data_IF_783422873459
#
_entry.id   IF_783422873459
#
_cell.length_a   1.000
_cell.length_b   1.000
_cell.length_c   1.000
_cell.angle_alpha   90.00
_cell.angle_beta   90.00
_cell.angle_gamma   90.00
#
_symmetry.space_group_name_H-M   'P 1'
#
loop_
_entity.id
_entity.type
_entity.pdbx_description
1 polymer ?
#
# COMPACT_ATOMS: atom_id res chain seq x y z
N UNK A 1 20.38 -16.97 14.01
CA UNK A 1 21.41 -16.02 12.49
C UNK A 1 20.37 -14.84 12.36
N UNK A 2 20.95 -14.26 11.94
CA UNK A 2 20.58 -12.66 11.42
C UNK A 2 20.02 -13.19 10.14
N UNK A 3 18.84 -12.21 9.92
CA UNK A 3 18.18 -13.15 8.55
C UNK A 3 18.82 -11.69 7.29
N UNK A 4 19.38 -10.47 8.32
CA UNK A 4 19.80 -9.21 7.35
C UNK A 4 21.41 -9.92 6.81
N UNK A 5 21.79 -9.94 5.57
CA UNK A 5 23.09 -10.46 5.17
C UNK A 5 23.68 -9.04 5.11
N UNK A 6 24.99 -8.87 5.36
CA UNK A 6 25.79 -7.83 5.51
C UNK A 6 27.29 -7.97 4.47
N UNK A 7 27.03 -7.15 3.46
CA UNK A 7 27.73 -7.33 2.76
C UNK A 7 28.01 -5.95 1.84
N UNK A 8 29.00 -5.53 2.16
CA UNK A 8 29.14 -3.93 2.29
C UNK A 8 29.68 -3.65 0.59
N UNK A 9 29.30 -2.88 -0.14
CA UNK A 9 29.92 -2.40 -1.47
C UNK A 9 31.08 -1.36 -0.77
N UNK A 10 32.50 -0.91 -1.66
CA UNK A 10 33.15 -0.23 -2.04
C UNK A 10 32.81 1.03 -1.55
N UNK A 11 33.51 2.01 -1.05
CA UNK A 11 33.50 3.33 -0.52
C UNK A 11 33.64 4.07 -1.32
N UNK A 12 32.87 4.77 -1.81
CA UNK A 12 32.91 5.80 -3.51
C UNK A 12 31.77 6.83 -3.17
N UNK A 13 31.90 7.76 -4.20
CA UNK A 13 31.13 9.22 -3.82
C UNK A 13 29.71 8.89 -3.79
N UNK A 14 29.40 8.50 -5.03
CA UNK A 14 28.21 8.27 -5.73
C UNK A 14 27.28 7.76 -4.75
N UNK A 15 27.60 6.25 -4.56
CA UNK A 15 26.61 5.30 -3.28
C UNK A 15 27.05 5.34 -1.92
N UNK A 16 28.52 5.28 -1.80
CA UNK A 16 28.76 4.82 0.27
C UNK A 16 30.01 5.87 0.21
N UNK A 17 29.52 7.10 0.77
CA UNK A 17 30.52 8.11 0.57
C UNK A 17 31.51 7.94 2.53
N UNK A 18 31.18 6.56 3.14
CA UNK A 18 32.03 6.58 4.38
C UNK A 18 31.62 7.15 5.05
N UNK A 19 30.57 8.16 5.22
CA UNK A 19 30.35 9.11 6.44
C UNK A 19 29.64 8.52 7.14
N UNK A 20 30.01 8.75 8.64
CA UNK A 20 29.03 8.23 9.56
C UNK A 20 27.86 9.47 9.55
N UNK A 21 26.25 8.85 9.82
CA UNK A 21 25.40 9.09 10.48
C UNK A 21 25.08 9.59 11.89
N UNK A 22 24.28 10.72 12.33
CA UNK A 22 23.75 11.59 13.38
C UNK A 22 23.42 10.23 14.32
N UNK A 23 23.04 9.09 13.93
CA UNK A 23 22.38 8.24 14.84
C UNK A 23 21.04 7.41 13.85
N UNK A 24 20.74 6.41 14.32
CA UNK A 24 19.23 6.02 13.57
C UNK A 24 17.65 6.45 14.26
N UNK A 25 17.41 7.48 13.64
CA UNK A 25 15.77 7.96 14.64
C UNK A 25 14.32 7.56 13.72
N UNK A 26 15.01 6.55 12.87
CA UNK A 26 13.38 5.81 11.69
C UNK A 26 13.76 5.37 10.72
N UNK A 27 13.06 4.73 9.76
CA UNK A 27 13.35 3.95 9.09
C UNK A 27 12.53 4.40 8.02
N UNK A 28 13.00 4.62 6.68
CA UNK A 28 12.10 4.70 5.35
C UNK A 28 11.91 3.85 4.30
N UNK A 29 10.78 3.51 4.03
CA UNK A 29 10.49 2.48 3.59
C UNK A 29 10.41 3.15 1.85
N UNK A 30 10.78 2.44 0.82
CA UNK A 30 11.61 2.97 -0.82
C UNK A 30 10.60 1.52 -1.17
N UNK A 31 10.81 0.97 -2.87
CA UNK A 31 10.65 0.28 -3.90
C UNK A 31 11.47 1.08 -5.31
N UNK A 32 12.36 -0.02 -5.55
CA UNK A 32 13.22 0.03 -6.62
C UNK A 32 13.49 0.35 -8.19
N UNK A 33 12.05 0.69 -8.31
CA UNK A 33 11.38 0.40 -9.50
C UNK A 33 11.39 0.05 -11.12
N UNK A 34 12.46 -1.07 -10.31
CA UNK A 34 13.49 -1.71 -10.99
C UNK A 34 12.31 -3.28 -11.42
N UNK A 35 11.99 -3.78 -12.37
CA UNK A 35 11.02 -4.56 -12.88
C UNK A 35 12.05 -5.78 -12.82
N UNK A 36 12.11 -6.93 -12.35
CA UNK A 36 12.57 -8.13 -12.24
C UNK A 36 13.98 -7.77 -11.85
N UNK A 37 14.52 -6.64 -10.79
CA UNK A 37 15.92 -6.35 -10.18
C UNK A 37 15.81 -7.09 -9.04
N UNK A 38 16.62 -8.08 -8.36
CA UNK A 38 16.79 -8.46 -7.41
C UNK A 38 18.13 -8.00 -6.81
N UNK A 39 17.57 -7.87 -5.32
CA UNK A 39 18.95 -7.24 -3.96
C UNK A 39 20.28 -7.55 -4.48
N UNK A 40 20.36 -8.39 -4.85
CA UNK A 40 21.82 -8.76 -5.89
C UNK A 40 22.25 -7.83 -6.88
N UNK A 41 21.26 -7.90 -7.90
CA UNK A 41 21.49 -6.76 -9.12
C UNK A 41 21.73 -5.65 -8.56
N UNK A 42 20.78 -4.70 -7.59
CA UNK A 42 21.05 -3.50 -6.59
C UNK A 42 22.40 -3.36 -5.85
N UNK A 43 22.94 -4.54 -5.26
CA UNK A 43 24.19 -4.39 -5.12
C UNK A 43 25.48 -4.02 -5.93
N UNK A 44 24.94 -4.38 -7.26
CA UNK A 44 26.16 -4.71 -8.30
C UNK A 44 26.25 -3.46 -8.68
N UNK A 45 24.84 -2.87 -8.94
CA UNK A 45 24.81 -1.37 -9.55
C UNK A 45 25.59 -0.32 -8.78
N UNK A 46 24.97 -0.22 -7.50
CA UNK A 46 25.53 0.65 -6.47
C UNK A 46 27.08 0.52 -6.26
N UNK A 47 27.63 -0.81 -6.31
CA UNK A 47 29.12 -0.76 -6.07
C UNK A 47 29.84 -0.16 -7.25
N UNK A 48 29.15 0.00 -8.74
CA UNK A 48 29.67 0.74 -9.63
C UNK A 48 28.74 2.12 -10.11
N UNK A 49 28.18 2.45 -9.42
CA UNK A 49 27.19 3.59 -9.85
C UNK A 49 28.43 4.88 -10.00
N UNK A 50 28.32 6.02 -11.13
CA UNK A 50 28.63 6.40 -11.75
C UNK A 50 27.86 7.70 -12.40
N UNK A 51 28.38 9.28 -11.70
CA UNK A 51 27.58 10.00 -12.55
C UNK A 51 26.35 10.15 -11.43
N UNK A 52 25.84 9.83 -10.48
CA UNK A 52 24.47 9.96 -9.98
C UNK A 52 24.71 10.05 -8.71
N UNK A 53 24.27 10.55 -7.33
CA UNK A 53 24.26 10.44 -5.91
C UNK A 53 22.98 9.37 -5.78
N UNK A 54 23.15 8.02 -5.37
CA UNK A 54 21.86 7.26 -4.58
C UNK A 54 22.26 6.03 -4.37
N UNK A 55 21.59 5.59 -3.33
CA UNK A 55 22.26 4.76 -2.69
C UNK A 55 20.94 4.29 -1.64
N UNK A 56 20.37 2.73 -0.72
CA UNK A 56 20.24 2.81 -0.06
C UNK A 56 20.97 2.16 1.15
N UNK A 57 20.46 1.48 2.03
CA UNK A 57 21.24 0.61 2.99
C UNK A 57 20.65 -0.82 3.05
N UNK A 58 19.44 -1.07 2.83
CA UNK A 58 19.40 -2.29 2.33
C UNK A 58 17.97 -2.33 1.12
N UNK A 59 18.50 -3.77 0.63
CA UNK A 59 17.52 -4.17 -0.57
C UNK A 59 17.21 -5.63 -0.16
N UNK A 60 15.62 -5.74 -0.20
CA UNK A 60 14.90 -7.05 -0.02
C UNK A 60 14.24 -7.35 -1.51
N UNK A 61 14.78 -8.74 -1.76
CA UNK A 61 13.58 -9.49 -2.81
C UNK A 61 13.09 -10.74 -2.20
N UNK A 62 12.48 -11.57 -2.80
CA UNK A 62 11.78 -12.84 -2.67
C UNK A 62 12.75 -13.90 -1.60
N UNK A 63 13.91 -13.59 -2.03
CA UNK A 63 15.03 -14.56 -1.53
C UNK A 63 15.82 -14.00 -0.34
N UNK A 64 16.20 -12.80 -0.22
CA UNK A 64 17.13 -12.22 0.72
C UNK A 64 16.70 -10.72 1.01
N UNK A 65 17.54 -10.46 2.30
CA UNK A 65 17.66 -9.40 2.42
C UNK A 65 19.04 -8.70 2.62
N UNK A 66 19.57 -7.79 2.31
CA UNK A 66 20.60 -7.48 1.71
C UNK A 66 21.19 -5.79 1.82
N UNK A 67 21.76 -5.52 3.18
CA UNK A 67 22.32 -4.07 3.55
C UNK A 67 23.86 -4.15 2.88
N UNK A 68 23.90 -3.18 2.27
CA UNK A 68 24.99 -3.03 1.65
C UNK A 68 25.86 -1.96 1.66
N UNK A 69 24.90 -0.94 2.46
CA UNK A 69 25.82 0.43 3.34
C UNK A 69 25.88 0.02 5.15
N UNK A 70 26.35 -0.31 5.64
CA UNK A 70 26.67 -0.58 6.92
C UNK A 70 25.65 1.17 7.99
N UNK A 71 24.99 0.03 8.76
CA UNK A 71 23.74 1.27 9.34
C UNK A 71 24.06 2.20 9.97
N UNK A 72 25.19 2.46 10.45
CA UNK A 72 25.96 3.82 11.17
C UNK A 72 26.93 4.33 9.68
N UNK A 73 26.06 4.06 8.58
CA UNK A 73 26.81 5.29 7.45
C UNK A 73 25.77 5.52 7.23
N UNK A 74 26.01 7.17 6.45
CA UNK A 74 25.58 7.53 5.56
C UNK A 74 24.19 7.16 3.71
N UNK A 75 23.63 6.90 3.38
CA UNK A 75 22.73 6.73 1.97
C UNK A 75 22.10 7.39 1.38
N UNK A 76 22.58 7.60 0.83
CA UNK A 76 21.94 8.72 -0.30
C UNK A 76 20.03 8.32 -1.00
N UNK A 77 19.15 8.34 0.13
CA UNK A 77 17.92 7.33 -0.23
C UNK A 77 16.78 8.39 -0.15
N UNK A 78 16.51 9.85 0.59
CA UNK A 78 16.02 10.55 1.22
C UNK A 78 16.22 11.94 1.16
N UNK A 79 16.91 12.53 0.53
CA UNK A 79 16.93 14.33 0.71
C UNK A 79 16.58 15.20 -0.51
N UNK A 80 16.16 14.51 -1.70
CA UNK A 80 16.40 15.14 -2.73
C UNK A 80 15.30 15.89 -2.90
N UNK A 81 14.97 16.96 -3.56
CA UNK A 81 13.82 18.19 -4.31
C UNK A 81 12.75 17.51 -4.98
N UNK A 82 11.55 16.79 -4.60
CA UNK A 82 10.60 16.11 -5.25
C UNK A 82 9.27 17.05 -5.89
N UNK A 83 9.24 18.14 -4.47
CA UNK A 83 7.74 18.84 -4.31
C UNK A 83 8.45 20.53 -3.89
N UNK A 84 7.80 21.37 -4.43
CA UNK A 84 7.66 22.62 -3.81
C UNK A 84 6.27 22.81 -2.79
N UNK A 85 6.48 23.36 -2.15
CA UNK A 85 5.05 24.27 -1.40
C UNK A 85 4.72 25.27 -2.44
N UNK A 86 3.58 25.81 -1.89
CA UNK A 86 2.74 26.71 -3.04
C UNK A 86 3.46 28.30 -2.38
N UNK A 87 3.98 28.29 -1.43
CA UNK A 87 5.09 29.15 -1.17
C UNK A 87 6.72 29.83 -1.40
N UNK A 88 6.74 28.33 -2.76
CA UNK A 88 8.07 28.10 -3.34
C UNK A 88 9.20 27.27 -2.07
N UNK A 89 8.63 27.42 -0.77
CA UNK A 89 9.80 26.84 -0.13
C UNK A 89 9.58 24.75 -0.22
N UNK A 90 11.16 24.40 -0.25
CA UNK A 90 11.22 22.92 -0.35
C UNK A 90 10.05 22.19 0.70
N UNK A 91 9.41 21.01 -0.11
CA UNK A 91 8.23 20.09 1.04
C UNK A 91 9.19 19.16 1.39
N UNK A 92 9.30 19.57 2.80
CA UNK A 92 9.97 18.53 4.02
C UNK A 92 9.36 18.43 5.57
N UNK A 93 8.15 17.89 5.37
CA UNK A 93 6.89 18.00 6.36
C UNK A 93 7.64 17.50 7.50
N UNK A 94 8.92 16.07 7.10
CA UNK A 94 9.38 15.54 8.24
C UNK A 94 10.38 16.26 9.10
N UNK A 95 10.96 17.40 8.48
CA UNK A 95 12.59 18.33 8.13
C UNK A 95 12.64 18.25 10.14
N UNK A 96 11.60 18.65 11.22
CA UNK A 96 11.58 19.36 12.26
C UNK A 96 11.86 18.08 13.00
N UNK A 97 11.26 16.51 12.72
CA UNK A 97 11.60 15.69 13.34
C UNK A 97 12.63 14.86 13.05
N UNK A 98 13.20 14.40 11.86
CA UNK A 98 14.56 13.97 11.39
C UNK A 98 15.47 14.56 10.69
N UNK A 99 15.07 15.81 10.27
CA UNK A 99 15.93 17.03 9.70
C UNK A 99 16.47 16.02 8.21
N UNK A 100 17.94 15.85 7.82
CA UNK A 100 17.98 15.70 6.58
C UNK A 100 17.64 13.90 6.69
N UNK A 101 17.26 13.29 6.03
CA UNK A 101 16.78 11.75 6.24
C UNK A 101 18.02 10.59 6.00
N UNK A 102 18.88 11.60 5.34
CA UNK A 102 20.12 10.32 4.98
C UNK A 102 20.89 9.93 5.92
N UNK A 103 20.94 11.21 7.27
CA UNK A 103 21.44 11.11 8.19
C UNK A 103 21.23 10.54 9.32
N UNK A 104 20.04 10.16 9.51
CA UNK A 104 18.76 9.76 10.46
C UNK A 104 18.27 8.99 10.53
N UNK A 105 17.90 8.31 8.95
CA UNK A 105 17.25 7.40 8.76
C UNK A 105 17.68 6.37 8.01
N UNK A 106 17.29 5.09 8.55
CA UNK A 106 17.73 3.87 7.34
C UNK A 106 16.63 3.47 5.86
N UNK A 107 17.47 3.63 4.82
CA UNK A 107 16.89 3.62 3.63
C UNK A 107 16.93 1.87 3.65
N UNK A 108 15.24 1.31 3.41
CA UNK A 108 14.45 0.11 2.95
C UNK A 108 14.44 -0.04 1.44
N UNK A 109 14.74 -0.63 0.35
CA UNK A 109 14.27 -1.26 -0.87
C UNK A 109 13.71 -1.99 -1.34
N UNK A 110 12.64 -2.19 -1.46
CA UNK A 110 11.40 -3.26 -2.04
C UNK A 110 12.23 -3.63 -3.18
N UNK A 111 12.63 -4.55 -3.49
CA UNK A 111 12.71 -5.28 -4.97
C UNK A 111 11.39 -5.19 -5.80
N UNK A 112 11.01 -5.32 -6.92
CA UNK A 112 10.09 -5.70 -7.89
C UNK A 112 10.36 -7.12 -8.27
N UNK A 113 9.22 -7.89 -8.47
CA UNK A 113 9.28 -9.02 -9.15
C UNK A 113 9.46 -8.74 -10.84
N UNK A 114 9.61 -10.09 -11.73
CA UNK A 114 9.39 -9.28 -13.43
C UNK A 114 8.52 -8.37 -14.06
N UNK A 115 7.18 -8.70 -12.89
CA UNK A 115 6.12 -8.45 -13.17
C UNK A 115 5.91 -6.43 -12.84
N UNK A 116 6.73 -6.52 -12.11
CA UNK A 116 6.97 -5.10 -11.52
C UNK A 116 6.26 -4.79 -10.30
N UNK A 117 6.02 -6.23 -9.69
CA UNK A 117 5.35 -6.06 -8.25
C UNK A 117 6.25 -6.26 -7.15
N UNK A 118 5.78 -5.48 -6.20
CA UNK A 118 6.21 -5.95 -4.88
C UNK A 118 5.31 -7.45 -4.04
N UNK A 119 6.45 -8.03 -4.79
CA UNK A 119 5.24 -9.46 -4.28
C UNK A 119 5.08 -9.66 -2.63
N UNK A 120 3.99 -10.53 -2.45
CA UNK A 120 4.28 -11.22 -0.75
C UNK A 120 5.18 -11.56 -0.05
N UNK A 121 6.55 -11.94 -0.60
CA UNK A 121 7.57 -12.70 -0.17
C UNK A 121 8.27 -11.45 -0.29
N UNK A 122 8.29 -10.45 -0.47
CA UNK A 122 9.21 -9.54 -0.71
C UNK A 122 8.97 -8.72 0.52
N UNK A 123 7.65 -8.50 0.41
CA UNK A 123 6.83 -8.00 1.52
C UNK A 123 7.40 -8.68 2.63
N UNK A 124 7.05 -9.85 3.36
CA UNK A 124 7.52 -10.41 3.95
C UNK A 124 9.00 -10.34 4.65
N UNK A 125 9.60 -10.47 3.62
CA UNK A 125 11.23 -10.44 3.86
C UNK A 125 11.43 -8.64 4.94
N UNK A 126 10.67 -8.08 4.47
CA UNK A 126 10.86 -6.53 4.52
C UNK A 126 10.29 -6.86 6.11
N UNK A 127 9.55 -7.13 6.28
CA UNK A 127 8.85 -7.09 7.62
C UNK A 127 10.17 -7.72 8.80
N UNK A 128 10.57 -9.30 8.21
CA UNK A 128 11.82 -9.73 9.03
C UNK A 128 12.57 -8.68 9.03
N UNK A 129 13.30 -8.17 8.16
CA UNK A 129 14.26 -7.40 8.38
C UNK A 129 14.30 -5.66 8.86
N UNK A 130 12.91 -5.54 8.84
CA UNK A 130 12.80 -4.17 9.57
C UNK A 130 12.52 -5.14 11.23
N UNK A 131 11.95 -5.79 11.56
CA UNK A 131 11.75 -6.49 12.92
C UNK A 131 13.32 -6.44 13.85
N UNK A 132 14.60 -6.61 12.69
CA UNK A 132 15.47 -7.21 13.12
C UNK A 132 16.37 -5.65 13.52
N UNK A 133 16.25 -4.61 12.46
CA UNK A 133 16.68 -3.19 12.66
C UNK A 133 15.94 -2.66 14.30
N UNK A 134 14.55 -3.09 14.19
CA UNK A 134 13.91 -2.23 15.47
C UNK A 134 14.74 -3.44 16.80
N UNK A 135 15.35 -4.46 16.74
CA UNK A 135 15.55 -5.23 17.63
C UNK A 135 17.14 -4.77 17.92
N UNK A 136 17.44 -3.75 17.10
CA UNK A 136 19.41 -3.09 16.98
C UNK A 136 18.58 -1.55 17.65
N UNK A 137 17.53 -0.95 16.91
CA UNK A 137 16.95 0.58 17.52
C UNK A 137 15.86 0.09 18.49
N UNK A 138 15.50 -0.19 19.64
CA UNK A 138 14.06 -0.22 20.16
C UNK A 138 13.30 1.22 20.48
N UNK A 139 14.27 2.60 20.13
CA UNK A 139 13.29 3.45 20.39
C UNK A 139 12.31 3.99 18.96
N UNK A 140 12.73 2.89 17.79
CA UNK A 140 12.40 3.02 16.52
C UNK A 140 10.67 2.89 16.72
N UNK A 141 9.50 3.40 17.06
CA UNK A 141 8.19 2.81 17.05
C UNK A 141 7.46 2.83 15.67
N UNK A 142 6.40 2.44 15.82
CA UNK A 142 5.75 2.45 14.34
C UNK A 142 5.49 3.29 13.56
N UNK A 143 5.29 4.96 14.45
CA UNK A 143 5.32 6.71 13.72
C UNK A 143 6.52 6.69 13.14
N UNK A 144 7.84 6.02 13.50
CA UNK A 144 8.55 6.56 13.07
C UNK A 144 9.47 5.44 11.93
N UNK A 145 8.48 4.77 11.09
CA UNK A 145 8.54 4.43 10.01
C UNK A 145 7.58 4.37 9.12
N UNK A 146 8.80 5.71 7.95
CA UNK A 146 7.41 6.60 6.65
C UNK A 146 7.99 6.24 5.36
N UNK A 147 6.99 6.21 4.10
CA UNK A 147 7.36 6.66 2.79
C UNK A 147 8.41 7.61 2.99
N UNK A 148 9.08 7.61 1.87
CA UNK A 148 9.95 8.18 0.95
C UNK A 148 8.57 9.71 0.01
N UNK A 149 8.25 9.05 0.22
CA UNK A 149 6.67 10.09 -0.13
C UNK A 149 6.37 11.14 0.96
N UNK A 150 6.52 10.26 2.30
CA UNK A 150 6.02 11.28 3.29
C UNK A 150 7.25 12.20 3.82
N UNK A 151 8.56 12.38 3.05
CA UNK A 151 9.49 12.95 3.58
C UNK A 151 9.95 14.00 2.43
N UNK A 152 9.64 13.95 1.35
CA UNK A 152 9.92 14.75 0.02
C UNK A 152 8.88 15.03 -0.84
N UNK A 153 8.08 14.40 -0.82
CA UNK A 153 7.01 14.16 -1.72
C UNK A 153 7.03 13.28 -3.02
N UNK A 154 8.00 12.92 -2.73
CA UNK A 154 8.17 11.32 -3.94
C UNK A 154 7.27 10.50 -4.18
N UNK A 155 6.66 10.00 -5.10
CA UNK A 155 5.85 8.94 -5.62
C UNK A 155 6.66 7.69 -5.31
N UNK A 156 7.11 7.42 -3.86
CA UNK A 156 8.38 5.96 -3.62
C UNK A 156 7.40 5.78 -1.90
N UNK A 157 6.71 4.05 -2.03
CA UNK A 157 7.01 3.28 -2.75
C UNK A 157 5.38 3.93 -3.36
N UNK A 158 5.44 3.81 -4.60
CA UNK A 158 4.59 4.22 -5.65
C UNK A 158 3.22 3.40 -5.36
N UNK A 159 3.44 1.70 -5.27
CA UNK A 159 2.53 0.74 -4.88
C UNK A 159 1.39 1.65 -3.20
N UNK A 160 2.73 1.73 -2.51
CA UNK A 160 1.85 1.88 -0.91
C UNK A 160 1.55 3.88 -1.02
N UNK A 161 2.16 4.49 -2.08
CA UNK A 161 1.25 5.67 -2.24
C UNK A 161 0.48 5.69 -2.92
N UNK A 162 -0.46 4.73 -3.54
CA UNK A 162 -1.59 5.00 -4.38
C UNK A 162 -2.32 3.53 -3.45
N UNK A 163 -1.87 2.71 -2.28
CA UNK A 163 -2.26 2.10 -1.46
C UNK A 163 -2.01 2.09 0.08
N UNK A 164 -2.23 3.45 0.69
CA UNK A 164 -1.75 4.06 1.48
C UNK A 164 -1.72 2.72 3.03
N UNK A 165 -3.12 1.92 3.00
CA UNK A 165 -3.09 0.70 3.49
C UNK A 165 -1.86 -0.27 4.17
N UNK A 166 -1.43 -0.56 3.03
CA UNK A 166 -0.18 -1.36 2.65
C UNK A 166 0.73 -1.24 3.82
N UNK A 167 1.01 0.32 3.96
CA UNK A 167 2.15 0.90 5.00
C UNK A 167 1.61 0.62 6.41
N UNK A 168 0.46 0.54 6.20
CA UNK A 168 -0.48 0.25 7.98
C UNK A 168 -0.35 -1.15 8.03
N UNK A 169 -0.69 -2.28 7.36
CA UNK A 169 -0.29 -3.46 6.96
C UNK A 169 1.16 -4.27 7.18
N UNK A 170 2.44 -3.14 7.02
CA UNK A 170 2.94 -3.68 7.03
C UNK A 170 3.51 -3.07 8.85
N UNK A 171 2.98 -2.00 8.81
CA UNK A 171 3.65 -1.63 10.85
C UNK A 171 2.74 -2.37 11.28
N UNK A 172 1.78 -2.61 11.16
CA UNK A 172 0.84 -4.06 12.00
C UNK A 172 1.38 -5.35 11.96
N UNK A 173 2.51 -5.88 10.81
CA UNK A 173 2.88 -7.23 10.32
C UNK A 173 4.25 -6.97 11.62
N UNK A 174 4.76 -5.83 11.47
CA UNK A 174 6.31 -5.46 12.58
C UNK A 174 5.65 -5.38 13.72
N UNK A 175 4.87 -4.43 14.34
CA UNK A 175 4.70 -4.44 15.25
C UNK A 175 3.79 -5.24 16.60
N UNK A 176 3.49 -6.23 15.41
CA UNK A 176 1.81 -6.27 15.65
C UNK A 176 0.96 -5.38 16.05
N UNK A 177 -0.72 -5.55 16.04
CA UNK A 177 -1.39 -4.56 16.04
C UNK A 177 -1.52 -3.78 17.27
N UNK A 178 -1.18 -2.62 17.33
CA UNK A 178 -1.55 -2.22 18.93
C UNK A 178 -3.02 -2.41 19.39
N UNK A 179 -2.84 -2.59 20.16
CA UNK A 179 -4.17 -2.83 21.61
C UNK A 179 -4.11 -1.75 21.85
N UNK A 180 -5.31 -0.85 21.28
CA UNK A 180 -6.04 0.54 21.00
C UNK A 180 -5.79 1.09 20.05
N UNK A 181 -7.14 0.54 19.16
CA UNK A 181 -8.62 0.15 19.29
C UNK A 181 -8.21 -1.49 18.97
N UNK A 182 -8.33 -2.40 20.45
CA UNK A 182 -8.44 -3.50 20.54
C UNK A 182 -7.63 -4.54 19.53
N UNK A 183 -6.63 -5.47 20.49
CA UNK A 183 -6.03 -6.32 19.87
C UNK A 183 -6.58 -7.63 19.66
N UNK A 184 -5.68 -8.04 18.55
CA UNK A 184 -4.77 -9.44 18.69
C UNK A 184 -5.65 -10.77 18.69
N UNK A 185 -5.36 -11.77 17.86
CA UNK A 185 -4.08 -12.44 16.70
C UNK A 185 -4.38 -13.59 15.92
N UNK A 186 -3.58 -13.57 15.23
CA UNK A 186 -3.59 -15.16 14.04
C UNK A 186 -3.27 -16.33 14.32
N UNK A 187 -3.25 -17.58 13.85
CA UNK A 187 -3.50 -18.27 12.27
C UNK A 187 -3.94 -19.35 12.23
N UNK A 188 -4.65 -19.81 11.70
CA UNK A 188 -4.71 -21.11 10.60
C UNK A 188 -5.98 -21.45 9.88
N UNK A 189 -5.36 -22.06 8.55
CA UNK A 189 -6.35 -22.54 7.72
C UNK A 189 -7.03 -24.02 8.08
N UNK A 190 -7.91 -24.98 7.88
CA UNK A 190 -8.71 -24.42 6.95
C UNK A 190 -10.04 -24.86 7.61
N UNK A 191 -10.91 -24.72 6.39
CA UNK A 191 -12.53 -25.38 6.66
C UNK A 191 -13.57 -23.89 7.19
N UNK A 192 -14.26 -23.41 6.20
CA UNK A 192 -15.79 -23.16 5.74
C UNK A 192 -16.38 -22.81 7.15
N UNK A 193 -16.40 -21.53 7.07
CA UNK A 193 -18.21 -20.88 7.42
C UNK A 193 -18.16 -19.92 9.11
N UNK A 194 -18.93 -19.03 9.18
CA UNK A 194 -18.64 -17.80 9.08
C UNK A 194 -18.54 -16.72 10.90
N UNK A 195 -18.09 -16.21 11.25
CA UNK A 195 -18.59 -15.23 11.89
C UNK A 195 -17.36 -13.58 12.10
N UNK A 196 -18.12 -13.00 11.08
CA UNK A 196 -17.84 -11.12 11.73
C UNK A 196 -17.36 -10.49 12.64
N UNK A 197 -16.23 -10.18 10.58
CA UNK A 197 -15.46 -8.83 11.16
C UNK A 197 -16.49 -7.89 10.18
N UNK A 198 -17.49 -7.21 11.41
CA UNK A 198 -18.08 -5.85 10.68
C UNK A 198 -17.16 -5.19 10.61
N UNK A 199 -17.56 -4.60 8.91
CA UNK A 199 -17.36 -2.95 8.65
C UNK A 199 -17.55 -1.95 8.83
N UNK A 200 -17.00 -1.05 9.19
CA UNK A 200 -17.47 0.17 9.15
C UNK A 200 -18.83 0.75 8.43
N UNK A 201 -19.50 1.40 8.63
CA UNK A 201 -20.79 1.75 8.18
C UNK A 201 -20.33 3.64 7.94
N UNK A 202 -20.08 3.60 7.19
CA UNK A 202 -19.56 5.22 7.03
C UNK A 202 -19.82 5.45 5.80
N UNK A 203 -20.29 5.33 5.14
CA UNK A 203 -21.24 5.28 3.87
C UNK A 203 -19.80 5.79 2.43
N UNK A 204 -18.82 5.49 2.54
CA UNK A 204 -17.33 5.46 2.05
C UNK A 204 -17.14 3.93 1.40
N UNK A 205 -17.12 4.17 -0.14
CA UNK A 205 -17.01 2.65 -0.26
C UNK A 205 -15.56 2.39 -1.18
N UNK A 206 -14.51 2.52 0.07
CA UNK A 206 -13.12 2.22 0.62
C UNK A 206 -12.61 0.65 0.49
N UNK A 207 -11.55 0.29 0.71
CA UNK A 207 -11.03 -1.29 0.27
C UNK A 207 -11.41 -2.60 1.16
N UNK A 208 -12.36 -2.05 2.36
CA UNK A 208 -12.74 -2.26 3.56
C UNK A 208 -14.29 -2.93 2.75
N UNK A 209 -14.73 -2.37 2.34
CA UNK A 209 -16.25 -2.41 1.63
C UNK A 209 -15.54 -3.29 0.29
N UNK A 210 -15.19 -2.97 -0.11
CA UNK A 210 -14.74 -4.03 -1.42
C UNK A 210 -13.99 -5.23 -1.03
N UNK A 211 -13.51 -5.47 -0.04
CA UNK A 211 -12.98 -6.69 0.14
C UNK A 211 -14.03 -7.29 1.26
N UNK A 212 -14.79 -7.13 1.45
CA UNK A 212 -15.83 -7.65 2.43
C UNK A 212 -17.05 -7.97 1.27
N UNK A 213 -17.15 -7.02 0.71
CA UNK A 213 -17.84 -7.63 -0.94
C UNK A 213 -17.04 -9.00 -1.78
N UNK A 214 -16.28 -8.55 -2.12
CA UNK A 214 -15.63 -9.71 -2.57
C UNK A 214 -15.48 -11.01 -1.94
N UNK A 215 -15.27 -11.28 -0.51
CA UNK A 215 -15.31 -12.47 0.57
C UNK A 215 -16.94 -13.16 0.57
N UNK A 216 -17.83 -11.84 0.53
CA UNK A 216 -19.39 -12.67 0.25
C UNK A 216 -19.64 -12.51 -1.04
N UNK A 217 -18.86 -12.78 -1.98
CA UNK A 217 -19.00 -13.31 -3.39
C UNK A 217 -18.16 -14.26 -3.42
N UNK A 218 -17.58 -14.53 -2.13
CA UNK A 218 -16.55 -15.80 -2.39
C UNK A 218 -15.47 -15.49 -3.70
N UNK A 219 -14.66 -14.36 -3.80
CA UNK A 219 -14.03 -13.65 -4.74
C UNK A 219 -12.47 -13.44 -3.87
N UNK A 220 -11.47 -13.32 -4.42
CA UNK A 220 -10.21 -13.01 -3.46
C UNK A 220 -10.11 -11.96 -3.43
N UNK A 221 -10.19 -11.08 -1.96
CA UNK A 221 -10.00 -9.37 -1.89
C UNK A 221 -8.71 -9.01 -2.37
N UNK A 222 -8.95 -7.90 -3.22
CA UNK A 222 -7.87 -7.32 -3.86
C UNK A 222 -7.68 -6.12 -3.18
N UNK A 223 -8.36 -5.41 -1.96
CA UNK A 223 -8.73 -3.58 -1.79
C UNK A 223 -9.33 -3.16 -2.81
N UNK A 224 -9.51 -3.41 -4.01
CA UNK A 224 -9.90 -2.69 -5.30
C UNK A 224 -11.06 -3.09 -6.31
N UNK A 225 -11.91 -2.42 -6.37
CA UNK A 225 -12.74 -2.49 -7.70
C UNK A 225 -12.08 -2.06 -8.81
N UNK A 226 -11.15 -2.91 -9.45
CA UNK A 226 -10.24 -2.58 -10.52
C UNK A 226 -10.75 -2.41 -12.32
N UNK A 227 -9.99 -1.62 -12.81
CA UNK A 227 -10.42 -1.10 -14.24
C UNK A 227 -11.55 -0.22 -14.48
N UNK A 228 -11.52 0.86 -13.53
CA UNK A 228 -12.78 1.66 -13.74
C UNK A 228 -12.62 2.51 -14.70
N UNK A 229 -13.46 3.33 -15.03
CA UNK A 229 -13.63 4.27 -15.89
C UNK A 229 -14.18 5.84 -15.25
N UNK A 230 -13.35 6.90 -14.87
CA UNK A 230 -13.74 7.72 -13.99
C UNK A 230 -14.84 8.74 -15.09
N UNK A 231 -16.11 8.62 -13.69
CA UNK A 231 -17.17 9.67 -14.25
C UNK A 231 -17.47 10.00 -12.82
N UNK A 232 -18.34 11.40 -12.94
CA UNK A 232 -18.75 12.30 -12.15
C UNK A 232 -19.88 11.39 -11.12
N UNK A 233 -20.25 10.01 -11.93
CA UNK A 233 -21.40 9.41 -10.83
C UNK A 233 -20.10 8.43 -9.98
N UNK A 234 -18.77 8.07 -10.13
CA UNK A 234 -18.46 7.15 -9.81
C UNK A 234 -17.14 7.70 -8.98
N UNK A 235 -16.82 9.03 -8.91
CA UNK A 235 -15.37 9.81 -8.37
C UNK A 235 -15.34 9.41 -7.13
N UNK A 236 -16.07 9.18 -6.24
CA UNK A 236 -16.16 8.70 -4.98
C UNK A 236 -16.12 7.40 -4.67
N UNK A 237 -16.12 6.46 -5.59
CA UNK A 237 -15.76 5.24 -5.51
C UNK A 237 -14.39 4.82 -4.75
N UNK A 238 -13.71 4.87 -4.06
CA UNK A 238 -12.71 5.33 -3.06
C UNK A 238 -11.58 3.98 -3.31
N UNK A 239 -12.25 2.63 -3.36
CA UNK A 239 -11.59 1.52 -3.60
C UNK A 239 -11.67 1.70 -5.54
N UNK A 240 -11.71 2.33 -6.21
CA UNK A 240 -11.87 2.06 -7.70
C UNK A 240 -10.36 2.50 -8.07
N UNK A 241 -9.99 1.37 -8.97
CA UNK A 241 -8.35 1.48 -9.21
C UNK A 241 -9.33 2.11 -10.97
N UNK A 242 -8.95 3.55 -10.77
CA UNK A 242 -8.99 4.39 -12.17
C UNK A 242 -8.13 4.33 -13.36
N UNK A 243 -8.17 3.26 -14.84
CA UNK A 243 -8.16 3.58 -15.85
C UNK A 243 -8.79 3.33 -17.01
N UNK A 244 -8.31 3.45 -18.17
CA UNK A 244 -8.58 3.52 -19.54
C UNK A 244 -8.44 2.31 -20.23
N UNK A 245 -8.36 1.31 -19.76
CA UNK A 245 -8.68 -0.22 -20.04
C UNK A 245 -9.70 -0.46 -20.25
N UNK A 246 -11.20 -0.05 -19.73
CA UNK A 246 -12.89 -0.54 -19.72
C UNK A 246 -12.32 -1.97 -19.30
N UNK A 247 -11.63 -2.83 -19.19
CA UNK A 247 -11.82 -4.06 -18.75
C UNK A 247 -13.10 -4.52 -17.43
N UNK A 248 -13.20 -3.88 -16.58
CA UNK A 248 -14.28 -3.91 -15.50
C UNK A 248 -13.43 -4.81 -14.44
N UNK A 249 -14.11 -4.64 -13.23
CA UNK A 249 -13.74 -5.02 -12.29
C UNK A 249 -14.38 -6.61 -12.09
N UNK A 250 -14.10 -7.87 -11.60
CA UNK A 250 -14.96 -8.88 -11.44
C UNK A 250 -15.92 -9.12 -10.17
N UNK A 251 -15.84 -8.23 -9.11
CA UNK A 251 -16.87 -7.80 -8.16
C UNK A 251 -17.90 -7.46 -8.99
N UNK A 252 -18.03 -5.90 -9.70
CA UNK A 252 -18.69 -5.17 -10.61
C UNK A 252 -19.76 -6.30 -11.17
N UNK A 253 -18.84 -7.24 -12.01
CA UNK A 253 -19.75 -8.03 -13.00
C UNK A 253 -20.49 -9.06 -12.45
N UNK A 254 -20.20 -9.50 -11.07
CA UNK A 254 -20.49 -10.44 -10.46
C UNK A 254 -22.44 -9.70 -9.79
N UNK A 255 -21.74 -8.21 -8.68
CA UNK A 255 -23.29 -7.57 -8.96
C UNK A 255 -24.10 -7.59 -10.08
N UNK A 256 -23.35 -7.04 -11.38
CA UNK A 256 -24.49 -6.83 -12.84
C UNK A 256 -25.19 -7.91 -13.06
N UNK A 257 -24.73 -9.00 -13.22
CA UNK A 257 -25.32 -10.07 -12.89
C UNK A 257 -25.92 -10.66 -11.99
N UNK A 258 -26.21 -10.49 -11.11
CA UNK A 258 -26.71 -10.77 -9.86
C UNK A 258 -27.93 -10.27 -10.17
N UNK A 259 -28.47 -8.29 -10.19
CA UNK A 259 -29.19 -7.63 -10.30
C UNK A 259 -29.82 -7.38 -11.50
N UNK A 260 -28.93 -8.22 -12.13
CA UNK A 260 -29.88 -8.20 -13.87
C UNK A 260 -31.01 -9.52 -13.45
N UNK A 261 -30.57 -10.55 -12.99
CA UNK A 261 -31.61 -11.84 -12.47
C UNK A 261 -32.76 -11.29 -11.56
N UNK A 262 -32.29 -10.23 -10.77
CA UNK A 262 -33.31 -9.56 -10.14
C UNK A 262 -34.17 -9.33 -11.01
N UNK A 263 -34.29 -8.23 -12.37
CA UNK A 263 -34.80 -6.96 -12.81
C UNK A 263 -34.37 -6.13 -12.75
N UNK A 264 -33.20 -5.83 -11.25
CA UNK A 264 -33.11 -4.72 -11.05
C UNK A 264 -31.79 -3.90 -12.12
N UNK A 265 -31.47 -4.05 -13.11
CA UNK A 265 -30.28 -3.87 -14.06
C UNK A 265 -30.30 -4.29 -15.27
N UNK A 266 -30.63 -3.12 -16.07
CA UNK A 266 -30.71 -3.22 -17.47
C UNK A 266 -29.24 -2.98 -18.21
N UNK A 267 -28.13 -2.66 -17.98
CA UNK A 267 -26.99 -2.45 -18.64
C UNK A 267 -26.38 -3.56 -19.08
N UNK A 268 -25.23 -3.21 -19.92
CA UNK A 268 -24.14 -4.53 -20.12
C UNK A 268 -23.17 -4.88 -18.92
N UNK A 269 -22.86 -6.39 -19.46
CA UNK A 269 -22.15 -7.06 -17.81
C UNK A 269 -20.51 -6.53 -18.27
N UNK A 270 -20.70 -5.64 -18.17
CA UNK A 270 -18.80 -4.96 -18.12
C UNK A 270 -17.59 -5.11 -17.40
N UNK A 271 -18.58 -5.07 -16.01
CA UNK A 271 -17.68 -4.72 -14.63
C UNK A 271 -17.11 -3.33 -14.68
N UNK A 272 -18.08 -2.61 -15.18
CA UNK A 272 -17.97 -1.17 -14.83
C UNK A 272 -18.78 -0.42 -13.80
N UNK A 273 -18.52 0.26 -13.12
CA UNK A 273 -19.20 0.89 -11.92
C UNK A 273 -20.16 2.44 -12.37
N UNK A 274 -20.76 1.87 -13.31
CA UNK A 274 -21.39 3.27 -14.15
C UNK A 274 -22.09 4.00 -13.46
N UNK A 275 -23.09 5.28 -14.11
CA UNK A 275 -24.63 5.55 -13.30
C UNK A 275 -25.96 4.53 -13.30
N UNK A 276 -25.74 3.40 -14.49
CA UNK A 276 -27.16 2.31 -14.27
C UNK A 276 -26.55 1.32 -13.34
N UNK A 277 -25.26 0.88 -12.84
CA UNK A 277 -24.88 -0.49 -12.08
C UNK A 277 -24.98 0.79 -10.80
N UNK A 278 -24.84 1.70 -10.95
CA UNK A 278 -25.21 2.66 -9.69
C UNK A 278 -26.83 2.72 -8.59
N UNK A 279 -27.57 3.01 -10.13
CA UNK A 279 -28.94 3.26 -9.93
C UNK A 279 -29.68 1.55 -9.55
N UNK A 280 -28.93 0.86 -10.28
CA UNK A 280 -28.99 -0.55 -10.11
C UNK A 280 -29.33 -1.38 -8.52
N UNK A 281 -27.81 -0.50 -7.54
CA UNK A 281 -27.82 -0.86 -6.10
C UNK A 281 -28.62 -0.12 -5.51
N UNK A 282 -28.63 1.41 -6.17
CA UNK A 282 -29.59 2.35 -5.19
C UNK A 282 -31.51 1.41 -4.93
N UNK A 283 -31.36 0.80 -5.85
CA UNK A 283 -32.97 0.41 -6.28
C UNK A 283 -32.60 -0.92 -5.48
N UNK A 284 -31.97 -1.61 -5.35
CA UNK A 284 -31.87 -3.38 -4.60
C UNK A 284 -31.83 -2.76 -3.27
N UNK A 285 -30.97 -1.79 -2.50
CA UNK A 285 -30.61 -1.07 -1.18
C UNK A 285 -31.75 -0.49 -0.62
N UNK A 286 -33.24 -0.16 -1.57
CA UNK A 286 -34.21 1.17 -0.99
C UNK A 286 -33.70 2.41 -0.72
N UNK A 287 -32.60 3.00 -1.24
CA UNK A 287 -32.02 4.26 -1.16
C UNK A 287 -32.34 5.05 -2.43
N UNK A 288 -32.04 6.01 -2.09
CA UNK A 288 -32.16 7.79 -3.61
C UNK A 288 -31.55 7.23 -4.77
N UNK A 289 -32.07 7.07 -5.78
CA UNK A 289 -31.70 6.85 -7.22
C UNK A 289 -31.37 7.67 -7.91
N UNK A 290 -30.41 8.26 -7.83
CA UNK A 290 -29.79 9.44 -8.31
C UNK A 290 -28.55 9.27 -9.28
N UNK A 291 -28.20 8.07 -9.17
CA UNK A 291 -27.40 7.01 -10.26
C UNK A 291 -25.74 7.74 -9.62
N UNK A 292 -25.23 8.70 -8.55
CA UNK A 292 -24.42 9.10 -8.05
C UNK A 292 -23.80 8.66 -6.74
N UNK A 293 -22.60 7.90 -6.60
CA UNK A 293 -22.06 7.96 -5.28
C UNK A 293 -21.25 9.56 -4.68
N UNK A 294 -22.10 9.77 -3.52
CA UNK A 294 -21.63 10.92 -3.28
C UNK A 294 -20.59 10.75 -2.10
N UNK A 295 -19.55 11.83 -1.47
CA UNK A 295 -18.37 11.31 -1.05
C UNK A 295 -18.45 10.47 0.30
N UNK A 296 -19.89 10.69 0.82
CA UNK A 296 -20.38 10.15 2.12
C UNK A 296 -21.97 9.14 1.50
N UNK A 297 -21.90 8.23 1.43
CA UNK A 297 -23.20 7.67 0.66
C UNK A 297 -24.11 6.94 1.14
N UNK A 298 -25.66 7.10 1.31
CA UNK A 298 -27.05 6.75 2.02
C UNK A 298 -26.18 5.01 1.28
N UNK A 299 -26.40 5.05 -0.08
CA UNK A 299 -26.82 3.59 -0.82
C UNK A 299 -25.73 2.47 0.21
N UNK A 300 -24.57 3.59 -0.10
CA UNK A 300 -22.99 2.73 0.44
C UNK A 300 -23.17 2.32 1.91
N UNK A 301 -23.65 3.08 2.57
CA UNK A 301 -23.71 2.61 4.29
C UNK A 301 -24.90 1.26 4.50
N UNK A 302 -26.00 1.57 3.72
CA UNK A 302 -26.71 0.41 3.33
C UNK A 302 -26.07 -0.98 2.87
N UNK A 303 -25.10 -0.77 1.81
CA UNK A 303 -24.47 -1.95 1.11
C UNK A 303 -24.03 -2.53 2.45
N UNK A 304 -22.64 -1.56 3.06
CA UNK A 304 -22.27 -1.83 4.38
C UNK A 304 -22.96 -2.44 5.46
N UNK A 305 -24.20 -1.89 5.75
CA UNK A 305 -25.03 -2.75 6.61
C UNK A 305 -25.32 -4.22 5.67
N UNK A 306 -26.04 -3.89 4.90
CA UNK A 306 -26.24 -5.40 4.16
C UNK A 306 -24.99 -6.64 4.06
N UNK A 307 -23.81 -6.16 4.02
CA UNK A 307 -22.47 -6.85 3.69
C UNK A 307 -22.12 -7.59 5.40
N UNK A 308 -22.47 -6.61 6.25
CA UNK A 308 -22.33 -7.03 7.60
C UNK A 308 -23.15 -8.04 8.22
N UNK A 309 -24.43 -8.10 7.85
CA UNK A 309 -25.40 -9.22 8.08
C UNK A 309 -25.42 -10.09 6.90
N UNK A 310 -24.41 -10.44 5.90
CA UNK A 310 -24.55 -11.23 4.83
C UNK A 310 -25.77 -11.13 4.14
N UNK A 311 -26.43 -10.31 3.96
CA UNK A 311 -27.95 -9.77 3.43
C UNK A 311 -28.07 -9.15 1.95
N UNK A 312 -26.97 -9.30 1.22
CA UNK A 312 -26.49 -8.61 -0.04
C UNK A 312 -28.35 -8.70 -0.69
N UNK A 313 -29.35 -7.68 -1.00
CA UNK A 313 -30.84 -7.46 -1.45
C UNK A 313 -30.03 -8.41 -3.19
N UNK A 314 -29.24 -8.63 -3.51
CA UNK A 314 -29.38 -9.39 -4.73
C UNK A 314 -28.47 -10.40 -4.89
#
# INVERSE_FOLDING_TARGET
MSFIKYEYININEYSRPGIRNNGIDGIIMHYTANKGGTARNHKNYFNNLKGNYASAQLFIDDIEALCIIPLNEVAYHANEISKYNADGSRYRPLYSKIGNANYSTIGVEMCLDKNGNITEKTFQNAVKAVKELIAIYPHITREKIWRHFDVTGKNCPAPWVAKPSELERFKDAVFGKTSGSNSAAKPSTPSVKPSTNKIQEDGMFGPSTANKAMQYEGITPDDEISHQYRQACNKNLYAAQFDNTLKGSTLIRTWQKRLKAKGLYKGAIDGLCGTEMIKAMQRALKTTVDGVISPTSNMVKALQVALNNNKLPW
#
